data_IF_680079762483
#
_entry.id   IF_680079762483
#
_cell.length_a   1.000
_cell.length_b   1.000
_cell.length_c   1.000
_cell.angle_alpha   90.00
_cell.angle_beta   90.00
_cell.angle_gamma   90.00
#
_symmetry.space_group_name_H-M   'P 1'
#
loop_
_entity.id
_entity.type
_entity.pdbx_description
1 polymer ?
#
# COMPACT_ATOMS: atom_id res chain seq x y z
N UNK A 1 20.49 17.88 7.87
CA UNK A 1 19.43 18.72 7.39
C UNK A 1 17.99 17.71 7.84
N UNK A 2 17.17 18.06 8.48
CA UNK A 2 16.13 17.88 9.36
C UNK A 2 15.31 17.85 7.56
N UNK A 3 14.70 17.18 7.15
CA UNK A 3 13.61 16.85 6.14
C UNK A 3 12.12 17.85 6.42
N UNK A 4 12.08 18.81 5.80
CA UNK A 4 10.65 19.81 5.80
C UNK A 4 9.98 18.84 5.49
N UNK A 5 9.17 18.08 6.75
CA UNK A 5 7.69 16.85 6.25
C UNK A 5 6.70 17.88 5.83
N UNK A 6 6.35 18.65 4.04
CA UNK A 6 5.76 19.01 3.40
C UNK A 6 4.34 18.16 3.61
N UNK A 7 3.57 18.68 4.31
CA UNK A 7 1.69 17.70 4.35
C UNK A 7 0.79 18.61 3.96
N UNK A 8 -0.04 18.00 2.74
CA UNK A 8 -1.08 18.47 2.18
C UNK A 8 -2.51 17.47 3.51
N UNK A 9 -3.05 17.97 3.40
CA UNK A 9 -4.50 17.59 4.02
C UNK A 9 -6.04 18.00 3.69
N UNK A 10 -6.49 16.67 2.92
CA UNK A 10 -7.70 16.59 2.13
C UNK A 10 -8.87 16.01 2.85
N UNK A 11 -9.87 15.50 2.36
CA UNK A 11 -11.12 14.59 3.03
C UNK A 11 -11.75 13.88 2.07
N UNK A 12 -12.43 13.02 2.44
CA UNK A 12 -13.23 12.30 2.13
C UNK A 12 -14.52 12.42 1.59
N UNK A 13 -14.91 13.52 2.32
CA UNK A 13 -15.82 14.18 1.89
C UNK A 13 -15.97 15.69 0.61
N UNK A 14 -14.81 15.63 0.04
CA UNK A 14 -14.69 16.85 -0.91
C UNK A 14 -14.57 15.48 -1.93
N UNK A 15 -14.26 16.07 -3.00
CA UNK A 15 -15.20 15.26 -4.39
C UNK A 15 -13.40 14.65 -5.22
N UNK A 16 -13.41 13.67 -5.34
CA UNK A 16 -12.02 12.88 -6.36
C UNK A 16 -11.28 14.41 -6.91
N UNK A 17 -12.43 15.45 -8.22
CA UNK A 17 -11.48 16.21 -8.66
C UNK A 17 -10.80 17.03 -7.64
N UNK A 18 -11.68 17.69 -6.76
CA UNK A 18 -11.41 18.61 -6.02
C UNK A 18 -9.86 18.43 -5.12
N UNK A 19 -9.93 16.93 -5.01
CA UNK A 19 -8.78 16.84 -3.94
C UNK A 19 -7.53 16.65 -5.09
N UNK A 20 -7.32 16.25 -6.48
CA UNK A 20 -6.41 16.13 -7.38
C UNK A 20 -6.19 17.58 -7.50
N UNK A 21 -6.93 18.20 -7.65
CA UNK A 21 -7.00 19.55 -7.53
C UNK A 21 -5.99 20.59 -6.55
N UNK A 22 -6.21 19.98 -5.24
CA UNK A 22 -5.29 20.64 -4.55
C UNK A 22 -4.21 19.95 -4.37
N UNK A 23 -4.08 18.77 -4.98
CA UNK A 23 -2.59 17.79 -5.16
C UNK A 23 -1.83 18.97 -5.79
N UNK A 24 -2.56 18.87 -7.35
CA UNK A 24 -1.51 19.08 -8.14
C UNK A 24 -1.34 20.97 -7.82
N UNK A 25 -2.25 21.73 -7.38
CA UNK A 25 -1.06 22.75 -6.68
C UNK A 25 0.06 22.57 -5.54
N UNK A 26 -0.26 22.22 -4.76
CA UNK A 26 0.86 21.37 -3.75
C UNK A 26 1.99 20.61 -4.56
N UNK A 27 1.69 20.28 -5.45
CA UNK A 27 2.61 19.93 -6.09
C UNK A 27 3.71 20.66 -6.84
N UNK A 28 2.92 21.47 -7.44
CA UNK A 28 3.81 22.34 -7.91
C UNK A 28 4.45 23.66 -7.59
N UNK A 29 4.14 23.66 -6.07
CA UNK A 29 4.54 24.77 -4.87
C UNK A 29 5.68 23.89 -4.56
N UNK A 30 5.75 22.69 -4.14
CA UNK A 30 6.81 21.83 -3.73
C UNK A 30 8.27 21.78 -5.27
N UNK A 31 7.91 21.35 -6.83
CA UNK A 31 8.90 21.65 -7.55
C UNK A 31 9.49 22.86 -7.65
N UNK A 32 8.60 24.11 -7.60
CA UNK A 32 9.23 25.45 -7.35
C UNK A 32 10.33 25.37 -6.52
N UNK A 33 10.53 25.19 -5.73
CA UNK A 33 11.45 24.73 -4.47
C UNK A 33 12.99 23.63 -4.36
N UNK A 34 12.92 23.11 -5.37
CA UNK A 34 13.91 22.15 -5.86
C UNK A 34 14.08 21.19 -4.74
N UNK A 35 12.80 20.58 -3.71
CA UNK A 35 13.26 19.94 -2.45
C UNK A 35 12.58 18.14 -3.29
N UNK A 36 13.84 17.24 -2.91
CA UNK A 36 12.91 16.03 -2.97
C UNK A 36 12.79 15.05 -1.77
N UNK A 37 11.61 15.86 -1.14
CA UNK A 37 11.11 15.22 0.07
C UNK A 37 9.95 14.04 -0.12
N UNK A 38 9.88 13.71 0.76
CA UNK A 38 8.94 12.52 0.91
C UNK A 38 7.61 13.13 1.35
N UNK A 39 6.99 13.70 0.72
CA UNK A 39 5.37 14.09 0.61
C UNK A 39 4.39 13.56 1.39
N UNK A 40 3.86 13.84 2.00
CA UNK A 40 2.89 13.11 3.05
C UNK A 40 1.40 13.64 2.65
N UNK A 41 0.32 13.11 2.25
CA UNK A 41 -1.13 13.43 1.75
C UNK A 41 -1.85 12.69 3.45
N UNK A 42 -2.43 13.22 3.85
CA UNK A 42 -3.31 13.06 4.90
C UNK A 42 -4.74 12.97 4.44
N UNK A 43 -5.39 12.35 4.49
CA UNK A 43 -6.95 12.15 4.29
C UNK A 43 -7.67 11.73 4.98
N UNK A 44 -8.50 12.86 5.62
CA UNK A 44 -9.30 12.54 6.87
C UNK A 44 -10.77 11.35 6.13
N UNK A 45 -11.23 10.46 6.81
CA UNK A 45 -12.27 9.38 6.42
C UNK A 45 -13.56 10.14 6.85
N UNK A 46 -13.87 10.97 7.71
CA UNK A 46 -15.19 12.07 7.32
C UNK A 46 -16.31 10.98 7.42
N UNK A 47 -16.47 9.63 8.36
CA UNK A 47 -17.69 8.20 7.91
C UNK A 47 -17.91 8.20 7.02
N UNK A 48 -16.56 8.23 5.80
CA UNK A 48 -17.21 7.54 4.03
C UNK A 48 -16.48 6.08 4.13
N UNK A 49 -17.14 5.32 3.24
CA UNK A 49 -16.85 3.93 3.26
C UNK A 49 -15.64 3.84 2.75
N UNK A 50 -14.97 2.64 3.26
CA UNK A 50 -13.53 1.84 2.72
C UNK A 50 -13.33 2.20 0.55
N UNK A 51 -14.40 2.14 0.37
CA UNK A 51 -14.28 1.92 -1.09
C UNK A 51 -13.69 3.55 -1.70
N UNK A 52 -14.61 4.47 -0.54
CA UNK A 52 -14.44 5.69 -1.10
C UNK A 52 -12.95 6.49 -1.32
N UNK A 53 -12.65 5.79 0.01
CA UNK A 53 -11.11 6.57 0.76
C UNK A 53 -10.23 5.71 -0.82
N UNK A 54 -10.70 4.75 -0.76
CA UNK A 54 -9.45 3.71 -2.15
C UNK A 54 -9.39 4.58 -3.51
N UNK A 55 -10.42 4.56 -3.69
CA UNK A 55 -10.91 5.20 -4.71
C UNK A 55 -9.92 6.60 -4.95
N UNK A 56 -10.19 7.24 -3.95
CA UNK A 56 -9.62 8.51 -4.00
C UNK A 56 -7.90 8.47 -4.24
N UNK A 57 -7.65 7.52 -2.69
CA UNK A 57 -6.42 7.69 -2.60
C UNK A 57 -5.62 6.74 -4.14
N UNK A 58 -6.15 5.89 -4.90
CA UNK A 58 -5.50 5.60 -6.26
C UNK A 58 -5.44 6.16 -7.51
N UNK A 59 -6.90 7.70 -7.26
CA UNK A 59 -6.74 9.02 -8.14
C UNK A 59 -5.25 9.84 -7.65
N UNK A 60 -5.37 10.12 -6.43
CA UNK A 60 -4.23 10.97 -6.20
C UNK A 60 -2.84 10.30 -6.55
N UNK A 61 -2.86 9.10 -6.12
CA UNK A 61 -1.36 8.49 -6.75
C UNK A 61 -1.13 8.56 -8.22
N UNK A 62 -2.48 8.73 -9.06
CA UNK A 62 -2.23 8.70 -10.68
C UNK A 62 -1.99 10.16 -11.10
N UNK A 63 -2.33 11.08 -10.20
CA UNK A 63 -2.42 12.28 -10.78
C UNK A 63 -1.02 12.55 -10.05
N UNK A 64 -0.56 12.55 -8.87
CA UNK A 64 1.00 12.64 -8.83
C UNK A 64 2.40 12.04 -9.48
N UNK A 65 1.37 11.19 -10.56
CA UNK A 65 2.47 10.30 -11.35
C UNK A 65 2.72 10.47 -12.88
N UNK A 66 1.49 11.56 -12.91
CA UNK A 66 1.56 12.43 -14.13
C UNK A 66 2.53 13.67 -13.99
N UNK A 67 2.00 14.32 -12.77
CA UNK A 67 2.97 15.38 -12.62
C UNK A 67 4.28 15.10 -12.87
N UNK A 68 5.02 14.09 -12.46
CA UNK A 68 6.42 13.86 -11.92
C UNK A 68 6.28 12.18 -11.78
N UNK A 69 6.92 11.21 -12.94
CA UNK A 69 7.33 9.81 -12.69
C UNK A 69 8.19 10.28 -11.68
N UNK A 70 8.94 10.58 -10.83
CA UNK A 70 9.89 10.82 -9.94
C UNK A 70 9.38 11.39 -8.48
N UNK A 71 7.90 11.55 -8.24
CA UNK A 71 7.57 11.94 -7.08
C UNK A 71 6.35 11.05 -6.29
N UNK A 72 6.94 10.80 -5.16
CA UNK A 72 6.46 9.62 -4.34
C UNK A 72 5.65 10.41 -2.94
N UNK A 73 4.07 10.49 -3.43
CA UNK A 73 3.26 11.08 -2.24
C UNK A 73 3.19 9.59 -1.14
N UNK A 74 2.90 9.45 -0.22
CA UNK A 74 2.21 8.69 0.99
C UNK A 74 0.71 9.35 1.28
N UNK A 75 0.11 8.43 0.38
CA UNK A 75 -1.64 9.10 1.25
C UNK A 75 -2.05 7.98 2.56
N UNK A 76 -2.22 8.97 3.01
CA UNK A 76 -2.39 8.38 4.68
C UNK A 76 -3.59 8.54 5.23
N UNK A 77 -4.53 7.53 5.43
CA UNK A 77 -6.12 7.91 6.12
C UNK A 77 -6.06 8.42 6.99
N UNK A 78 -7.02 9.14 7.52
CA UNK A 78 -6.52 9.53 9.13
C UNK A 78 -7.92 9.84 9.68
N UNK A 79 -8.17 10.25 10.87
CA UNK A 79 -9.93 10.62 11.32
C UNK A 79 -9.66 11.77 12.17
N UNK A 80 -10.41 12.89 12.04
CA UNK A 80 -10.09 14.29 11.99
C UNK A 80 -9.29 14.96 11.87
N UNK A 81 -9.49 16.50 11.46
CA UNK A 81 -8.50 17.71 11.99
C UNK A 81 -8.25 17.34 13.53
N UNK A 82 -7.04 16.65 14.11
CA UNK A 82 -7.13 16.42 15.71
C UNK A 82 -7.07 18.09 16.49
N UNK A 83 -8.38 18.14 17.18
CA UNK A 83 -8.60 19.81 17.45
C UNK A 83 -7.04 20.13 18.12
N UNK A 84 -5.91 21.06 17.88
CA UNK A 84 -4.96 21.34 18.52
C UNK A 84 -3.69 20.35 18.31
N UNK A 85 -3.73 19.23 18.25
CA UNK A 85 -2.33 18.50 18.08
C UNK A 85 -1.62 18.29 16.47
N UNK A 86 -0.61 18.81 16.20
CA UNK A 86 0.85 18.78 14.92
C UNK A 86 0.26 17.59 14.46
N UNK A 87 -0.27 16.50 14.73
CA UNK A 87 -0.44 15.20 13.89
C UNK A 87 -1.83 14.28 13.95
N UNK A 88 -2.19 14.07 12.76
CA UNK A 88 -3.63 13.70 12.69
C UNK A 88 -3.52 12.37 13.41
N UNK A 89 -4.86 11.82 14.10
CA UNK A 89 -5.30 10.76 14.45
C UNK A 89 -5.22 9.43 13.23
N UNK A 90 -4.66 8.57 13.68
CA UNK A 90 -4.42 7.38 12.73
C UNK A 90 -5.63 6.33 12.81
N UNK A 91 -5.43 5.76 11.94
CA UNK A 91 -6.79 4.46 11.87
C UNK A 91 -6.81 3.79 13.16
N UNK A 92 -7.76 2.62 13.60
CA UNK A 92 -7.23 2.10 14.91
C UNK A 92 -8.51 0.82 14.73
N UNK A 93 -8.28 0.04 15.27
CA UNK A 93 -8.92 -1.33 15.17
C UNK A 93 -10.34 -0.92 15.40
N UNK A 94 -10.83 -0.62 16.72
CA UNK A 94 -12.66 0.26 16.75
C UNK A 94 -12.92 0.80 15.77
N UNK A 95 -12.28 1.51 14.89
CA UNK A 95 -12.67 2.49 13.63
C UNK A 95 -12.74 1.49 12.48
N UNK A 96 -12.41 0.36 12.39
CA UNK A 96 -12.45 -0.77 10.96
C UNK A 96 -13.61 -1.71 11.68
N UNK A 97 -13.44 -2.41 12.69
CA UNK A 97 -14.46 -3.13 13.28
C UNK A 97 -15.80 -2.03 13.26
N UNK A 98 -15.98 -1.11 13.08
CA UNK A 98 -17.59 -0.32 13.81
C UNK A 98 -17.74 0.13 12.17
N UNK A 99 -17.15 0.56 11.04
CA UNK A 99 -17.09 1.70 10.11
C UNK A 99 -17.05 0.43 8.36
N UNK A 100 -16.27 -0.53 8.68
CA UNK A 100 -15.90 -1.26 7.60
C UNK A 100 -16.56 -2.52 7.71
N UNK A 101 -16.85 -3.23 6.48
CA UNK A 101 -16.90 -4.32 6.26
C UNK A 101 -16.95 -5.20 5.00
N UNK A 102 -16.19 -6.40 4.45
CA UNK A 102 -16.09 -7.20 5.64
C UNK A 102 -14.45 -6.44 6.31
N UNK A 103 -13.73 -7.26 7.39
CA UNK A 103 -12.67 -7.05 7.46
C UNK A 103 -12.63 -8.53 8.77
N UNK A 104 -10.94 -8.78 8.77
CA UNK A 104 -10.96 -10.04 9.53
C UNK A 104 -9.65 -9.69 10.38
N UNK A 105 -9.50 -10.48 11.36
CA UNK A 105 -8.55 -10.91 12.36
C UNK A 105 -7.05 -11.07 12.07
N UNK A 106 -6.75 -11.62 10.48
CA UNK A 106 -5.48 -12.08 9.96
C UNK A 106 -5.49 -11.98 8.33
N UNK A 107 -4.74 -11.23 7.96
CA UNK A 107 -4.77 -10.69 6.46
C UNK A 107 -3.39 -11.27 5.95
N UNK A 108 -3.58 -11.34 5.22
CA UNK A 108 -1.97 -11.54 4.07
C UNK A 108 -2.04 -10.89 2.98
N UNK A 109 -0.55 -10.35 2.70
CA UNK A 109 -0.64 -9.58 1.34
C UNK A 109 1.09 -10.00 0.86
N UNK A 110 1.32 -10.16 -0.50
CA UNK A 110 2.15 -10.93 -0.91
C UNK A 110 2.95 -9.73 -2.30
N UNK A 111 4.24 -9.68 -2.11
CA UNK A 111 4.96 -8.98 -3.37
C UNK A 111 6.05 -8.73 -3.07
N UNK A 112 7.31 -8.15 -4.31
CA UNK A 112 8.57 -7.82 -4.19
C UNK A 112 8.60 -6.72 -3.24
N UNK A 113 8.03 -5.62 -3.58
CA UNK A 113 8.22 -4.59 -2.83
C UNK A 113 9.42 -3.67 -3.10
N UNK A 114 10.02 -4.08 -4.20
CA UNK A 114 10.92 -3.51 -4.86
C UNK A 114 10.81 -2.08 -5.50
N UNK A 115 11.77 -0.72 -5.20
CA UNK A 115 11.74 0.54 -5.12
C UNK A 115 9.56 0.93 -4.80
N UNK A 116 9.56 1.09 -3.56
CA UNK A 116 7.67 1.05 -3.06
C UNK A 116 7.32 2.12 -3.57
N UNK A 117 6.20 1.78 -4.38
CA UNK A 117 5.99 2.84 -5.36
C UNK A 117 4.39 2.32 -5.35
N UNK A 118 3.84 3.13 -5.41
CA UNK A 118 2.02 4.11 -5.77
C UNK A 118 1.03 2.87 -5.55
N UNK A 119 1.90 1.73 -6.47
CA UNK A 119 0.86 0.62 -6.85
C UNK A 119 0.79 -0.27 -5.68
N UNK A 120 2.71 -0.29 -4.67
CA UNK A 120 2.65 -1.22 -4.01
C UNK A 120 1.68 -0.44 -2.27
N UNK A 121 2.45 0.63 -2.51
CA UNK A 121 1.40 1.75 -1.33
C UNK A 121 0.17 1.37 -1.10
N UNK A 122 -0.87 1.31 -2.25
CA UNK A 122 -2.31 1.06 -2.56
C UNK A 122 -2.86 -0.20 -2.07
N UNK A 123 -2.03 -1.18 -2.36
CA UNK A 123 -1.76 -2.42 -1.76
C UNK A 123 -2.05 -2.50 -0.74
N UNK A 124 -0.62 -2.37 -0.34
CA UNK A 124 -0.68 -2.20 1.51
C UNK A 124 -1.59 -1.51 2.39
N UNK A 125 -2.05 -0.10 2.29
CA UNK A 125 -3.19 0.17 2.52
C UNK A 125 -3.96 -0.20 2.65
N UNK A 126 -4.63 -1.01 1.77
CA UNK A 126 -5.72 -2.42 1.18
C UNK A 126 -5.39 -3.24 2.60
N UNK A 127 -4.31 -3.68 2.94
CA UNK A 127 -4.48 -4.93 3.61
C UNK A 127 -4.92 -4.28 4.69
N UNK A 128 -4.19 -3.04 5.27
CA UNK A 128 -4.39 -2.37 6.63
C UNK A 128 -5.84 -2.15 7.23
N UNK A 129 -6.55 -1.94 5.61
CA UNK A 129 -7.88 -1.49 5.97
C UNK A 129 -8.74 -2.62 6.06
N UNK A 130 -8.51 -3.82 5.97
CA UNK A 130 -9.05 -5.05 6.07
C UNK A 130 -8.62 -5.73 6.82
N UNK A 131 -7.28 -5.40 8.16
CA UNK A 131 -7.03 -6.27 9.33
C UNK A 131 -7.46 -5.60 10.50
N UNK A 132 -7.82 -6.18 11.62
CA UNK A 132 -7.80 -5.24 12.50
C UNK A 132 -7.15 -6.18 13.48
N UNK A 133 -6.38 -7.57 13.68
CA UNK A 133 -5.09 -7.48 14.57
C UNK A 133 -4.13 -8.03 14.16
N UNK A 134 -3.75 -8.77 12.86
CA UNK A 134 -2.50 -8.83 12.89
C UNK A 134 -2.40 -9.36 10.71
N UNK A 135 -1.42 -8.49 10.33
CA UNK A 135 -1.25 -8.24 8.77
C UNK A 135 0.28 -9.31 8.91
N UNK A 136 0.32 -10.58 7.59
CA UNK A 136 1.75 -10.76 7.06
C UNK A 136 1.98 -10.61 5.91
N UNK A 137 3.26 -10.08 5.81
CA UNK A 137 3.47 -9.59 4.24
C UNK A 137 4.64 -10.43 3.93
N UNK A 138 4.15 -11.02 2.63
CA UNK A 138 5.04 -12.02 1.90
C UNK A 138 6.00 -10.87 1.38
N UNK A 139 7.34 -10.73 1.30
CA UNK A 139 8.52 -9.91 0.96
C UNK A 139 9.15 -10.66 0.03
N UNK A 140 9.22 -10.78 -1.06
CA UNK A 140 9.41 -11.98 -2.38
C UNK A 140 11.36 -12.14 -2.15
N UNK A 141 11.74 -12.94 -1.87
CA UNK A 141 13.06 -13.17 -2.16
C UNK A 141 13.52 -14.06 -3.16
N UNK A 142 15.23 -13.90 -3.32
CA UNK A 142 16.12 -14.34 -4.60
C UNK A 142 15.26 -15.60 -5.13
N UNK A 143 14.89 -16.49 -4.96
CA UNK A 143 14.88 -17.37 -4.88
C UNK A 143 13.74 -17.87 -6.11
N UNK A 144 12.55 -16.42 -6.14
CA UNK A 144 11.06 -16.54 -6.82
C UNK A 144 11.82 -15.48 -7.92
N UNK A 145 12.72 -14.99 -7.56
CA UNK A 145 13.56 -13.71 -8.64
C UNK A 145 14.31 -14.23 -9.88
N UNK A 146 14.87 -14.98 -9.58
CA UNK A 146 16.01 -15.68 -10.51
C UNK A 146 15.29 -15.94 -11.83
N UNK A 147 14.45 -15.54 -12.60
CA UNK A 147 14.02 -15.26 -13.73
C UNK A 147 13.86 -13.56 -13.94
N UNK A 148 13.76 -12.83 -13.42
CA UNK A 148 13.29 -11.19 -13.18
C UNK A 148 14.54 -11.00 -14.32
N UNK A 149 14.36 -10.06 -14.82
CA UNK A 149 15.02 -9.14 -15.66
C UNK A 149 15.52 -7.92 -14.85
N UNK A 150 16.72 -7.67 -14.84
CA UNK A 150 17.44 -6.64 -13.53
C UNK A 150 17.62 -6.96 -12.57
N UNK A 151 17.81 -8.39 -11.91
CA UNK A 151 17.87 -8.95 -10.90
C UNK A 151 18.95 -8.12 -10.09
N UNK A 152 20.29 -7.31 -10.47
CA UNK A 152 21.22 -6.44 -9.73
C UNK A 152 20.88 -4.95 -9.57
N UNK A 153 19.78 -4.62 -10.05
CA UNK A 153 19.08 -3.51 -9.64
C UNK A 153 18.13 -3.72 -8.43
N UNK A 154 17.97 -5.02 -8.02
CA UNK A 154 16.94 -4.97 -7.16
C UNK A 154 17.59 -4.29 -5.71
N UNK A 155 16.40 -3.80 -4.95
CA UNK A 155 17.00 -3.45 -3.35
C UNK A 155 17.17 -4.60 -2.40
N UNK A 156 18.24 -4.77 -2.03
CA UNK A 156 18.32 -5.81 -0.71
C UNK A 156 16.83 -6.22 0.17
N UNK A 157 16.80 -7.01 0.38
CA UNK A 157 15.66 -7.74 1.04
C UNK A 157 15.27 -7.26 2.33
N UNK A 158 16.67 -6.94 3.23
CA UNK A 158 16.56 -6.09 4.40
C UNK A 158 15.77 -4.75 4.48
N UNK A 159 16.10 -4.31 2.99
CA UNK A 159 15.92 -2.60 2.75
C UNK A 159 14.50 -2.60 2.17
N UNK A 160 13.81 -3.60 1.68
CA UNK A 160 12.43 -3.51 1.26
C UNK A 160 11.46 -3.83 1.84
N UNK A 161 11.74 -5.22 2.92
CA UNK A 161 11.12 -4.68 4.51
C UNK A 161 10.83 -3.32 5.62
N UNK A 162 11.98 -3.28 5.60
CA UNK A 162 12.42 -1.64 6.48
C UNK A 162 11.27 -0.56 5.63
N UNK A 163 11.06 -0.28 4.52
CA UNK A 163 10.65 0.35 3.75
C UNK A 163 9.17 0.06 3.75
N UNK A 164 8.90 -1.34 3.67
CA UNK A 164 7.28 -1.70 3.91
C UNK A 164 7.19 -1.59 5.30
N UNK A 165 7.95 -1.68 6.61
CA UNK A 165 7.37 -1.48 7.53
C UNK A 165 7.31 0.01 8.49
N UNK A 166 7.81 0.71 7.55
CA UNK A 166 7.87 2.24 7.70
C UNK A 166 6.47 2.63 7.33
N UNK A 167 6.51 2.28 5.86
CA UNK A 167 5.08 2.73 5.33
C UNK A 167 3.69 2.26 5.96
N UNK A 168 3.70 1.02 6.74
CA UNK A 168 2.85 0.84 6.70
C UNK A 168 2.71 1.56 8.71
N UNK A 169 3.53 1.26 9.34
CA UNK A 169 3.46 2.25 10.78
C UNK A 169 3.14 3.53 10.49
N UNK A 170 3.40 4.30 9.64
CA UNK A 170 2.59 5.45 9.38
C UNK A 170 0.99 5.85 9.06
N UNK A 171 0.10 4.55 8.89
CA UNK A 171 -1.40 4.35 8.85
C UNK A 171 -1.51 3.85 9.94
N UNK A 172 -0.91 2.47 10.00
CA UNK A 172 -1.50 2.14 11.80
C UNK A 172 -0.43 1.39 12.66
N UNK A 173 -1.02 1.34 13.54
CA UNK A 173 0.21 1.41 14.74
C UNK A 173 -0.26 -0.22 15.84
N UNK A 174 -1.48 -0.50 15.43
CA UNK A 174 -2.09 -0.88 16.50
C UNK A 174 -2.54 -2.28 15.75
N UNK A 175 -1.84 -2.76 14.65
CA UNK A 175 -1.55 -3.93 13.92
C UNK A 175 -0.11 -4.77 14.13
N UNK A 176 -0.20 -5.82 14.88
CA UNK A 176 0.60 -6.94 14.61
C UNK A 176 1.25 -7.10 12.73
N UNK A 177 2.73 -6.68 12.89
CA UNK A 177 3.25 -6.87 11.73
C UNK A 177 3.93 -8.27 11.27
N UNK A 178 3.89 -9.06 10.57
CA UNK A 178 4.97 -10.26 10.07
C UNK A 178 5.06 -9.60 9.35
N UNK A 179 6.90 -9.55 8.79
CA UNK A 179 7.10 -9.08 7.45
C UNK A 179 8.36 -10.03 7.37
N UNK A 180 7.81 -11.25 6.39
CA UNK A 180 8.94 -12.55 6.17
C UNK A 180 9.37 -12.49 4.72
N UNK A 181 10.69 -12.93 4.44
CA UNK A 181 10.76 -13.29 3.32
C UNK A 181 10.31 -14.62 2.58
N UNK A 182 9.86 -14.40 1.56
CA UNK A 182 8.98 -15.56 0.62
C UNK A 182 9.63 -16.65 -0.18
N UNK A 183 10.02 -17.55 0.02
CA UNK A 183 10.67 -18.08 -1.11
C UNK A 183 9.75 -19.06 -2.11
N UNK A 184 8.16 -19.42 -2.20
CA UNK A 184 7.64 -19.98 -2.81
C UNK A 184 6.64 -19.06 -2.75
N UNK A 185 5.12 -19.64 -4.26
CA UNK A 185 4.00 -18.39 -4.00
C UNK A 185 3.13 -18.65 -2.79
N UNK A 186 3.06 -19.39 -1.82
CA UNK A 186 2.03 -19.50 -0.84
C UNK A 186 2.57 -18.47 0.31
N UNK A 187 4.20 -18.16 0.04
CA UNK A 187 4.69 -17.59 0.93
C UNK A 187 4.35 -18.21 2.46
N UNK A 188 4.12 -19.19 3.07
CA UNK A 188 3.51 -20.08 3.96
C UNK A 188 2.16 -20.15 4.09
N UNK A 189 1.15 -18.92 3.86
CA UNK A 189 -0.41 -18.70 3.68
C UNK A 189 -0.71 -20.40 3.54
N UNK A 190 -0.45 -21.29 3.07
CA UNK A 190 -0.89 -22.37 2.67
C UNK A 190 -0.80 -23.59 4.14
N UNK A 191 -0.07 -23.13 4.92
CA UNK A 191 -0.23 -23.98 6.26
C UNK A 191 -0.72 -23.23 7.61
N UNK A 192 -0.64 -21.82 7.45
CA UNK A 192 -1.20 -21.11 8.01
C UNK A 192 -3.02 -20.61 8.43
N UNK A 193 -3.61 -21.30 9.66
CA UNK A 193 -5.13 -21.80 9.86
C UNK A 193 -5.59 -20.39 10.01
N UNK A 194 -4.90 -19.42 10.41
CA UNK A 194 -5.95 -18.25 11.35
C UNK A 194 -6.19 -17.19 9.56
N UNK A 195 -4.94 -17.05 8.82
CA UNK A 195 -5.28 -16.35 7.47
C UNK A 195 -7.08 -16.63 7.05
N UNK A 196 -7.65 -15.28 6.87
CA UNK A 196 -8.45 -15.45 6.34
C UNK A 196 -8.78 -14.82 5.03
N UNK A 197 -8.20 -13.92 4.46
CA UNK A 197 -8.13 -13.00 3.54
C UNK A 197 -6.75 -12.92 2.57
N UNK A 198 -6.40 -12.44 1.76
CA UNK A 198 -5.12 -12.30 1.00
C UNK A 198 -5.83 -11.72 -0.45
N UNK A 199 -4.64 -10.23 0.13
CA UNK A 199 -4.71 -9.09 -1.35
C UNK A 199 -4.13 -9.14 -1.93
N UNK A 200 -4.65 -9.08 -2.92
CA UNK A 200 -3.64 -9.18 -4.44
C UNK A 200 -4.66 -8.03 -5.08
N UNK A 201 -3.46 -7.83 -6.15
CA UNK A 201 -2.91 -6.71 -6.97
C UNK A 201 -3.54 -7.64 -8.41
N UNK A 202 -3.88 -6.70 -9.61
CA UNK A 202 -3.77 -7.87 -10.90
C UNK A 202 -3.07 -7.97 -11.16
N UNK A 203 -1.69 -7.74 -10.88
CA UNK A 203 -0.56 -8.51 -11.22
C UNK A 203 -0.36 -10.18 -10.54
N UNK A 204 -0.97 -10.20 -9.58
CA UNK A 204 -0.68 -11.34 -8.26
C UNK A 204 -1.82 -11.79 -8.04
N UNK A 205 -3.21 -11.50 -8.59
CA UNK A 205 -4.56 -12.26 -9.07
C UNK A 205 -4.37 -13.78 -9.43
N UNK A 206 -3.28 -14.08 -10.17
CA UNK A 206 -3.52 -15.60 -10.29
C UNK A 206 -2.83 -16.64 -9.67
N UNK A 207 -1.82 -15.83 -8.54
CA UNK A 207 -1.61 -16.76 -6.97
C UNK A 207 -2.36 -17.18 -6.28
N UNK A 208 -3.87 -16.77 -6.15
CA UNK A 208 -5.12 -16.75 -5.28
C UNK A 208 -5.22 -18.48 -5.93
N UNK A 209 -5.26 -18.99 -6.64
CA UNK A 209 -6.36 -20.38 -7.35
C UNK A 209 -4.63 -21.43 -6.66
N UNK A 210 -3.56 -21.16 -7.19
CA UNK A 210 -2.64 -22.08 -6.74
C UNK A 210 -2.62 -21.99 -4.75
N UNK A 211 -2.57 -20.80 -3.82
CA UNK A 211 -2.49 -20.61 -2.37
C UNK A 211 -3.96 -21.83 -2.50
N UNK A 212 -4.66 -21.40 -2.74
CA UNK A 212 -6.02 -21.91 -2.29
C UNK A 212 -5.82 -23.53 -2.50
N UNK A 213 -5.29 -23.94 -3.77
CA UNK A 213 -5.04 -25.40 -3.98
C UNK A 213 -4.20 -26.12 -3.03
N UNK A 214 -2.78 -25.48 -2.46
CA UNK A 214 -2.12 -26.13 -1.79
C UNK A 214 -3.02 -26.05 -0.03
N UNK A 215 -3.86 -24.60 0.11
CA UNK A 215 -4.43 -24.79 1.47
C UNK A 215 -5.86 -26.12 1.31
N UNK A 216 -6.54 -26.09 0.14
CA UNK A 216 -7.05 -27.43 -0.47
C UNK A 216 -5.97 -28.75 0.28
N UNK A 217 -5.27 -29.12 -0.12
CA UNK A 217 -4.34 -30.07 -0.01
C UNK A 217 -3.72 -30.14 1.91
N UNK A 218 -3.88 -29.18 2.38
CA UNK A 218 -3.56 -28.86 3.70
C UNK A 218 -4.69 -28.79 4.44
N UNK A 219 -5.78 -28.76 4.28
CA UNK A 219 -7.29 -29.52 5.18
C UNK A 219 -7.57 -28.38 5.18
N UNK A 220 -6.96 -26.93 5.03
CA UNK A 220 -7.16 -25.72 5.18
C UNK A 220 -8.58 -24.91 4.04
N UNK A 221 -9.85 -24.08 5.04
CA UNK A 221 -10.34 -23.00 3.84
C UNK A 221 -10.04 -22.22 3.00
N UNK A 222 -10.26 -21.77 1.83
CA UNK A 222 -10.09 -21.05 0.69
C UNK A 222 -9.40 -19.61 1.36
N UNK A 223 -9.01 -18.81 0.74
CA UNK A 223 -8.43 -17.47 1.65
C UNK A 223 -9.61 -16.74 0.53
N UNK A 224 -10.18 -15.53 0.91
CA UNK A 224 -11.42 -14.86 0.61
C UNK A 224 -10.08 -13.73 -0.13
N UNK A 225 -10.43 -13.40 -1.06
CA UNK A 225 -9.76 -12.21 -2.09
C UNK A 225 -10.68 -11.05 -1.52
N UNK A 226 -9.00 -10.03 -1.72
CA UNK A 226 -9.33 -8.49 -1.63
C UNK A 226 -8.26 -7.75 -2.77
N UNK A 227 -9.41 -7.55 -3.65
CA UNK A 227 -8.98 -7.38 -5.14
C UNK A 227 -8.61 -5.86 -5.43
N UNK A 228 -6.98 -5.39 -5.50
CA UNK A 228 -6.97 -3.20 -5.45
C UNK A 228 -6.98 -3.42 -7.11
N UNK A 229 -7.51 -2.33 -7.32
CA UNK A 229 -7.47 -1.51 -9.06
C UNK A 229 -5.82 -1.51 -9.59
N UNK A 230 -5.70 -1.39 -10.67
CA UNK A 230 -4.27 -0.90 -11.28
C UNK A 230 -4.01 0.88 -11.16
N UNK A 231 -2.77 0.78 -10.61
CA UNK A 231 -2.83 2.45 -10.26
C UNK A 231 -1.34 2.50 -12.23
N UNK A 232 -2.09 3.42 -12.13
CA UNK A 232 -1.51 3.61 -13.87
C UNK A 232 -0.42 5.11 -13.71
N UNK A 233 0.56 5.41 -14.78
CA UNK A 233 1.41 6.67 -14.98
C UNK A 233 1.18 7.06 -16.59
N UNK A 234 1.30 8.02 -16.83
CA UNK A 234 1.55 8.62 -18.34
C UNK A 234 1.90 7.73 -19.39
N UNK A 235 2.97 6.42 -18.71
CA UNK A 235 3.42 5.43 -19.44
C UNK A 235 2.93 3.94 -19.21
N UNK A 236 1.67 4.16 -19.05
CA UNK A 236 1.04 2.65 -18.20
C UNK A 236 0.86 2.24 -16.93
N UNK A 237 0.45 0.95 -17.05
CA UNK A 237 0.73 0.77 -15.48
C UNK A 237 2.06 0.36 -14.97
N UNK A 238 2.11 1.02 -13.44
CA UNK A 238 3.34 1.22 -12.54
C UNK A 238 3.45 -0.06 -12.25
N UNK A 239 4.86 -0.43 -12.39
CA UNK A 239 5.52 -1.46 -11.92
C UNK A 239 7.02 -1.50 -11.59
N UNK A 240 7.39 -2.76 -10.39
CA UNK A 240 8.98 -2.27 -10.40
C UNK A 240 10.03 -2.87 -11.28
N UNK A 241 9.48 -3.79 -12.65
CA UNK A 241 10.02 -3.67 -13.33
C UNK A 241 10.39 -2.82 -14.53
N UNK A 242 9.60 -1.87 -14.85
CA UNK A 242 9.68 -0.50 -15.39
C UNK A 242 10.45 0.79 -14.43
N UNK A 243 10.33 0.35 -13.43
CA UNK A 243 11.10 1.18 -12.57
C UNK A 243 12.36 0.97 -12.53
N UNK A 244 13.12 -0.37 -12.47
CA UNK A 244 14.39 -0.92 -13.18
C UNK A 244 14.60 -0.54 -14.22
N UNK A 245 14.35 -0.74 -15.37
CA UNK A 245 14.14 -0.40 -16.62
C UNK A 245 14.41 1.03 -16.37
N UNK A 246 14.26 2.20 -15.88
CA UNK A 246 14.18 3.85 -15.93
C UNK A 246 15.62 3.90 -15.22
N UNK A 247 15.97 3.21 -14.11
CA UNK A 247 16.90 3.33 -13.67
C UNK A 247 18.62 3.49 -14.39
N UNK A 248 19.10 2.81 -15.53
CA UNK A 248 19.81 2.32 -16.35
C UNK A 248 20.46 3.99 -17.02
#
# INVERSE_FOLDING_TARGET
MQSVMRTLFLTTSSTCEANVKLLNEFLQSVAANNESDLLSVFVDLEGASRRVFLEQASQLYNAALQCSSDITINVIPVLGPSGGSAEPATVTKSFIEKNFTPFYSYVAVGGTFDHLHSGHKLLLTTALLHVTDKLRVGVTGDALLQKKKFANQLQPIEKRKAVVEDFLRRIRKDVELEIDTIADVSGGTDTIKDIKALVVSPETQGSLGIINDLRAKNELPPLEPVLIPFVQSSSGVISSTKIREKIQ
#
